data_IF_106059237821
#
_entry.id   IF_106059237821
#
_cell.length_a   1.000
_cell.length_b   1.000
_cell.length_c   1.000
_cell.angle_alpha   90.00
_cell.angle_beta   90.00
_cell.angle_gamma   90.00
#
_symmetry.space_group_name_H-M   'P 1'
#
loop_
_entity.id
_entity.type
_entity.pdbx_description
1 polymer ?
#
# COMPACT_ATOMS: atom_id res chain seq x y z
N UNK A 1 0.38 -3.80 12.39
CA UNK A 1 1.24 -3.07 11.70
C UNK A 1 0.87 -3.05 10.10
N UNK A 2 0.81 -2.64 9.00
CA UNK A 2 1.41 -3.34 8.20
C UNK A 2 2.94 -2.30 7.95
N UNK A 3 3.21 -2.96 7.07
CA UNK A 3 4.79 -2.46 6.94
C UNK A 3 5.54 -2.96 5.00
N UNK A 4 5.77 -1.77 4.64
CA UNK A 4 6.32 -2.32 3.30
C UNK A 4 7.73 -2.16 3.54
N UNK A 5 8.62 -3.45 3.39
CA UNK A 5 9.41 -3.43 3.42
C UNK A 5 10.37 -3.51 1.85
N UNK A 6 11.35 -2.66 2.04
CA UNK A 6 12.12 -2.61 0.92
C UNK A 6 13.16 -3.49 0.51
N UNK A 7 13.28 -4.52 0.98
CA UNK A 7 14.13 -5.64 1.00
C UNK A 7 13.76 -6.92 1.81
N UNK A 8 12.97 -7.75 1.46
CA UNK A 8 12.87 -9.04 2.51
C UNK A 8 13.81 -10.19 1.78
N UNK A 9 14.98 -10.51 2.25
CA UNK A 9 15.82 -11.36 1.99
C UNK A 9 14.97 -12.59 2.95
N UNK A 10 15.60 -13.93 2.19
CA UNK A 10 15.15 -15.05 2.62
C UNK A 10 15.16 -15.58 4.14
N UNK A 11 15.50 -14.99 4.93
CA UNK A 11 15.69 -15.03 6.16
C UNK A 11 14.46 -14.50 6.59
N UNK A 12 13.73 -15.71 7.69
CA UNK A 12 12.12 -15.42 8.18
C UNK A 12 12.30 -14.92 9.22
N UNK A 13 12.14 -13.67 8.67
CA UNK A 13 11.77 -12.55 9.51
C UNK A 13 11.03 -13.05 11.07
N UNK A 14 11.13 -13.46 11.79
CA UNK A 14 10.92 -13.86 13.33
C UNK A 14 11.29 -12.75 13.63
N UNK A 15 10.34 -11.64 14.09
CA UNK A 15 9.45 -10.55 14.92
C UNK A 15 9.00 -11.00 16.00
N UNK A 16 9.68 -10.91 17.34
CA UNK A 16 9.12 -11.00 18.63
C UNK A 16 7.81 -10.54 18.41
N UNK A 17 6.38 -11.13 18.92
CA UNK A 17 5.28 -10.75 19.34
C UNK A 17 3.91 -11.04 17.99
N UNK A 18 4.79 -11.56 17.06
CA UNK A 18 4.09 -11.34 15.81
C UNK A 18 4.27 -13.23 15.00
N UNK A 19 3.14 -13.38 14.71
CA UNK A 19 2.44 -15.01 14.44
C UNK A 19 2.71 -15.31 13.43
N UNK A 20 2.36 -14.29 12.09
CA UNK A 20 2.39 -14.89 10.60
C UNK A 20 3.18 -13.58 9.94
N UNK A 21 3.98 -14.04 9.15
CA UNK A 21 4.67 -13.34 8.14
C UNK A 21 3.91 -13.54 7.01
N UNK A 22 3.49 -12.47 6.00
CA UNK A 22 2.49 -13.16 4.83
C UNK A 22 3.43 -12.29 4.03
N UNK A 23 4.26 -12.98 2.91
CA UNK A 23 5.39 -11.96 2.12
C UNK A 23 5.24 -12.59 0.84
N UNK A 24 5.34 -11.91 -0.63
CA UNK A 24 6.03 -12.43 -1.65
C UNK A 24 7.14 -11.74 -2.20
N UNK A 25 7.75 -12.77 -2.66
CA UNK A 25 8.84 -13.01 -3.52
C UNK A 25 9.09 -13.13 -5.11
N UNK A 26 9.28 -12.65 -5.60
CA UNK A 26 9.92 -13.28 -7.11
C UNK A 26 11.12 -13.96 -7.39
N UNK A 27 12.68 -13.43 -6.57
CA UNK A 27 13.64 -14.20 -6.58
C UNK A 27 14.73 -13.03 -5.82
N UNK A 28 15.43 -13.73 -4.85
CA UNK A 28 16.57 -13.28 -3.46
C UNK A 28 17.27 -12.32 -3.78
N UNK A 29 16.88 -11.42 -4.70
CA UNK A 29 17.46 -9.73 -5.13
C UNK A 29 16.55 -8.72 -5.57
N UNK A 30 14.93 -9.08 -5.66
CA UNK A 30 13.97 -8.34 -6.06
C UNK A 30 13.24 -7.62 -4.35
N UNK A 31 12.72 -6.52 -4.63
CA UNK A 31 11.96 -5.81 -3.56
C UNK A 31 10.53 -6.78 -3.67
N UNK A 32 9.98 -7.29 -2.85
CA UNK A 32 8.67 -7.79 -1.61
C UNK A 32 7.94 -6.93 -1.22
N UNK A 33 6.73 -7.18 -0.68
CA UNK A 33 5.75 -6.67 -0.23
C UNK A 33 5.27 -7.78 0.88
N UNK A 34 4.83 -7.41 2.28
CA UNK A 34 5.00 -7.99 3.81
C UNK A 34 3.74 -7.77 4.65
N UNK A 35 3.00 -8.12 4.92
CA UNK A 35 2.42 -7.92 6.12
C UNK A 35 2.77 -9.23 7.21
N UNK A 36 2.87 -8.21 8.31
CA UNK A 36 2.43 -8.90 9.63
C UNK A 36 1.96 -8.72 10.37
N UNK A 37 1.14 -9.89 10.74
CA UNK A 37 0.04 -10.07 11.83
C UNK A 37 0.67 -10.14 13.14
N UNK A 38 0.40 -9.17 14.26
CA UNK A 38 0.69 -9.89 15.70
C UNK A 38 -0.14 -10.79 16.23
N UNK A 39 0.50 -11.39 17.54
CA UNK A 39 0.62 -12.65 17.54
C UNK A 39 -0.81 -12.28 19.15
N UNK A 40 -1.33 -11.00 19.47
CA UNK A 40 -2.27 -10.60 20.07
C UNK A 40 -3.61 -10.55 19.35
N UNK A 41 -3.50 -10.38 17.90
CA UNK A 41 -4.80 -10.04 17.07
C UNK A 41 -5.06 -11.53 16.63
N UNK A 42 -6.48 -11.78 17.13
CA UNK A 42 -7.12 -13.20 16.57
C UNK A 42 -7.61 -13.11 15.10
N UNK A 43 -6.45 -12.80 14.11
CA UNK A 43 -6.22 -13.30 12.93
C UNK A 43 -6.73 -14.33 12.23
N UNK A 44 -8.36 -14.59 11.71
CA UNK A 44 -8.31 -15.46 10.93
C UNK A 44 -8.15 -15.71 9.50
N UNK A 45 -7.60 -15.65 8.88
CA UNK A 45 -6.92 -15.96 7.53
C UNK A 45 -7.69 -16.89 6.53
N UNK A 46 -8.52 -16.49 5.98
CA UNK A 46 -9.55 -17.18 4.47
C UNK A 46 -8.75 -16.91 3.69
N UNK A 47 -8.34 -16.21 2.78
CA UNK A 47 -7.60 -16.75 1.85
C UNK A 47 -6.54 -15.56 1.75
N UNK A 48 -5.00 -15.72 0.78
CA UNK A 48 -4.21 -14.97 0.23
C UNK A 48 -4.14 -14.84 -1.44
N UNK A 49 -3.77 -14.19 -1.78
CA UNK A 49 -3.51 -13.98 -3.02
C UNK A 49 -2.51 -13.30 -3.52
N UNK A 50 -1.49 -13.73 -4.04
CA UNK A 50 0.36 -12.79 -4.27
C UNK A 50 -0.06 -12.38 -5.78
N UNK A 51 0.80 -11.30 -5.55
CA UNK A 51 1.19 -11.21 -7.35
C UNK A 51 2.30 -11.77 -7.91
N UNK A 52 2.30 -12.16 -9.27
CA UNK A 52 3.77 -12.79 -9.41
C UNK A 52 4.99 -12.48 -9.51
N UNK A 53 4.70 -11.16 -9.71
CA UNK A 53 6.13 -9.94 -9.63
C UNK A 53 6.39 -9.54 -8.51
N UNK A 54 5.42 -10.08 -7.35
CA UNK A 54 5.90 -9.33 -6.02
C UNK A 54 5.67 -8.46 -5.50
N UNK A 55 4.95 -7.30 -6.42
CA UNK A 55 4.35 -6.38 -6.35
C UNK A 55 3.32 -5.99 -5.14
N UNK A 56 2.35 -6.69 -5.40
CA UNK A 56 1.57 -6.84 -4.15
C UNK A 56 0.86 -8.14 -3.28
N UNK A 57 0.39 -8.02 -1.93
CA UNK A 57 0.00 -9.31 -1.30
C UNK A 57 -1.54 -8.57 -1.13
N UNK A 58 -2.61 -9.31 -1.23
CA UNK A 58 -4.32 -9.36 -0.70
C UNK A 58 -4.31 -10.14 0.21
N UNK A 59 -4.93 -10.08 1.48
CA UNK A 59 -5.15 -11.51 2.34
C UNK A 59 -6.39 -11.14 2.65
N UNK A 60 -7.58 -11.80 2.84
CA UNK A 60 -8.77 -11.47 3.24
C UNK A 60 -8.58 -12.54 4.46
N UNK A 61 -9.66 -12.26 5.49
CA UNK A 61 -9.60 -12.59 6.78
C UNK A 61 -10.90 -12.37 7.59
N UNK A 62 -10.40 -12.47 8.76
CA UNK A 62 -11.60 -12.02 9.99
C UNK A 62 -10.64 -11.63 11.40
N UNK A 63 -11.30 -10.55 12.15
CA UNK A 63 -10.82 -10.08 13.27
C UNK A 63 -12.09 -10.53 14.51
N UNK A 64 -13.09 -9.93 14.19
CA UNK A 64 -14.58 -9.90 14.64
C UNK A 64 -15.35 -10.24 13.36
N UNK A 65 -15.37 -9.33 12.00
CA UNK A 65 -16.16 -8.95 10.83
C UNK A 65 -14.62 -9.48 10.08
N UNK A 66 -15.36 -9.67 8.93
CA UNK A 66 -14.11 -10.19 7.49
C UNK A 66 -13.62 -9.14 7.02
N UNK A 67 -12.21 -8.84 6.93
CA UNK A 67 -11.89 -7.73 6.56
C UNK A 67 -10.99 -8.33 5.20
N UNK A 68 -10.86 -7.66 4.32
CA UNK A 68 -9.77 -7.56 3.16
C UNK A 68 -8.50 -6.56 3.38
N UNK A 69 -7.26 -6.45 3.43
CA UNK A 69 -6.18 -6.17 3.50
C UNK A 69 -5.05 -6.17 2.10
N UNK A 70 -4.88 -5.26 1.94
CA UNK A 70 -4.14 -4.90 0.16
C UNK A 70 -2.47 -4.06 0.11
N UNK A 71 -1.71 -4.99 0.42
CA UNK A 71 -0.51 -4.16 0.51
C UNK A 71 0.00 -3.98 -0.55
N UNK A 72 0.62 -2.33 -0.90
CA UNK A 72 1.06 -2.61 -2.67
C UNK A 72 2.06 -1.72 -2.54
N UNK A 73 2.96 -2.25 -3.36
CA UNK A 73 4.60 -2.10 -3.78
C UNK A 73 4.71 -1.67 -4.81
N UNK A 74 4.57 -0.03 -5.54
CA UNK A 74 4.23 0.33 -6.57
C UNK A 74 6.02 0.28 -7.47
N UNK A 75 6.49 -0.17 -9.06
CA UNK A 75 7.66 0.13 -9.32
C UNK A 75 8.02 1.53 -9.61
N UNK A 76 8.84 1.76 -9.73
CA UNK A 76 9.44 3.31 -9.55
C UNK A 76 9.44 3.58 -10.92
N UNK A 77 9.45 3.08 -11.75
CA UNK A 77 8.68 3.32 -13.57
C UNK A 77 7.08 2.52 -13.96
N UNK A 78 6.72 4.40 -14.33
CA UNK A 78 5.02 3.86 -14.07
C UNK A 78 4.06 3.79 -13.01
N UNK A 79 4.25 3.92 -11.73
CA UNK A 79 3.74 3.75 -10.95
C UNK A 79 2.32 3.96 -10.62
N UNK A 80 1.59 5.22 -10.96
CA UNK A 80 0.47 5.85 -11.51
C UNK A 80 -0.80 4.58 -12.23
N UNK A 81 0.39 4.08 -13.17
CA UNK A 81 -0.31 3.30 -14.09
C UNK A 81 -0.35 1.54 -13.18
N UNK A 82 0.50 1.14 -12.88
CA UNK A 82 0.34 0.49 -11.76
C UNK A 82 -0.86 0.11 -10.90
N UNK A 83 -0.46 1.04 -9.97
CA UNK A 83 -1.38 0.60 -8.98
C UNK A 83 -3.43 0.99 -9.26
N UNK A 84 -3.39 1.68 -10.56
CA UNK A 84 -4.86 1.79 -11.54
C UNK A 84 -5.22 1.05 -11.96
N UNK A 85 -4.20 0.21 -12.67
CA UNK A 85 -3.95 -1.09 -13.09
C UNK A 85 -4.39 -2.51 -11.77
N UNK A 86 -4.06 -2.41 -11.15
CA UNK A 86 -3.99 -3.42 -9.75
C UNK A 86 -5.32 -3.02 -9.08
N UNK A 87 -5.48 -1.59 -9.03
CA UNK A 87 -7.15 -1.63 -8.23
C UNK A 87 -7.93 -2.00 -9.03
N UNK A 88 -7.99 -1.47 -10.28
CA UNK A 88 -9.38 -2.03 -11.52
C UNK A 88 -9.22 -3.50 -11.58
N UNK A 89 -8.05 -4.44 -11.48
CA UNK A 89 -8.20 -5.78 -11.56
C UNK A 89 -8.65 -6.59 -10.06
N UNK A 90 -8.84 -5.35 -9.05
CA UNK A 90 -9.25 -6.08 -7.50
C UNK A 90 -10.38 -5.84 -7.43
N UNK A 91 -11.53 -4.90 -8.53
CA UNK A 91 -12.32 -4.01 -8.30
C UNK A 91 -13.83 -5.23 -7.29
N UNK A 92 -13.95 -6.24 -8.31
CA UNK A 92 -14.69 -7.04 -7.38
C UNK A 92 -14.26 -7.43 -5.59
N UNK A 93 -13.11 -7.30 -5.37
CA UNK A 93 -12.44 -7.59 -4.12
C UNK A 93 -13.17 -6.90 -3.05
N UNK A 94 -12.97 -5.54 -3.65
CA UNK A 94 -12.70 -4.41 -2.87
C UNK A 94 -14.11 -4.36 -2.72
N UNK A 95 -14.41 -3.90 -1.02
CA UNK A 95 -15.97 -3.61 -0.64
C UNK A 95 -15.51 -2.91 0.81
N UNK A 96 -16.94 -2.88 1.73
CA UNK A 96 -16.53 -1.78 2.64
C UNK A 96 -15.79 -2.23 4.05
N UNK A 97 -15.05 -3.21 4.03
CA UNK A 97 -14.36 -3.81 4.74
C UNK A 97 -13.09 -3.87 4.56
N UNK A 98 -12.29 -3.33 3.27
CA UNK A 98 -11.16 -3.30 2.52
C UNK A 98 -10.37 -2.33 3.16
N UNK A 99 -9.24 -2.63 3.30
CA UNK A 99 -7.92 -1.54 4.02
C UNK A 99 -6.43 -1.98 2.75
N UNK A 100 -6.16 -0.38 1.90
CA UNK A 100 -5.32 -0.50 1.02
C UNK A 100 -4.08 -0.08 1.69
N UNK A 101 -3.04 -0.52 1.57
CA UNK A 101 -1.72 0.18 2.13
C UNK A 101 -0.39 0.30 1.33
N UNK A 102 0.26 0.78 1.30
CA UNK A 102 1.94 0.65 0.84
C UNK A 102 2.51 1.64 -0.10
N UNK A 103 3.42 1.49 -0.38
CA UNK A 103 4.61 2.09 -1.23
C UNK A 103 3.94 2.51 -2.88
N UNK A 104 3.03 3.75 -2.98
CA UNK A 104 2.59 4.05 -4.36
C UNK A 104 3.41 4.78 -5.20
N UNK A 105 5.32 5.07 -4.72
CA UNK A 105 6.14 5.43 -5.49
C UNK A 105 5.43 7.02 -6.12
N UNK A 106 4.02 7.31 -5.24
CA UNK A 106 3.59 8.71 -6.27
C UNK A 106 2.88 9.33 -5.19
N UNK A 107 3.27 10.56 -4.86
CA UNK A 107 2.28 11.85 -3.87
C UNK A 107 1.05 11.63 -4.62
N UNK A 108 -0.02 11.64 -4.11
CA UNK A 108 -1.66 11.87 -4.48
C UNK A 108 -2.25 13.30 -4.64
N UNK A 109 -2.06 13.98 -3.77
CA UNK A 109 -2.45 15.22 -3.58
C UNK A 109 -1.15 16.60 -3.78
N UNK A 110 -1.71 17.54 -3.66
CA UNK A 110 -0.66 18.64 -3.52
C UNK A 110 -0.33 18.44 -1.54
N UNK A 111 -0.54 18.98 -0.78
CA UNK A 111 -0.09 18.36 0.47
C UNK A 111 1.13 17.14 0.47
N UNK A 112 1.13 16.28 -0.42
CA UNK A 112 1.53 15.49 -0.27
C UNK A 112 3.22 15.51 -0.88
N UNK A 113 3.58 17.06 -1.49
CA UNK A 113 4.72 16.82 -2.20
C UNK A 113 5.27 19.08 -1.45
N UNK A 114 5.98 18.57 -1.90
CA UNK A 114 7.08 20.52 -1.31
C UNK A 114 6.27 21.39 -2.85
N UNK A 115 6.74 22.17 -2.07
CA UNK A 115 5.29 23.32 -2.93
C UNK A 115 6.06 23.49 -4.52
N UNK A 116 6.68 23.33 -5.13
CA UNK A 116 7.31 23.19 -6.44
C UNK A 116 6.39 22.22 -7.10
N UNK A 117 5.76 21.42 -7.13
CA UNK A 117 5.44 20.36 -8.08
C UNK A 117 4.16 20.32 -8.43
N UNK A 118 3.62 20.27 -9.38
CA UNK A 118 1.94 20.39 -9.56
C UNK A 118 1.55 18.71 -10.08
N UNK A 119 0.29 18.62 -9.48
CA UNK A 119 -0.58 17.35 -9.84
C UNK A 119 -0.63 16.92 -11.46
N UNK A 120 -0.02 15.53 -12.16
CA UNK A 120 -0.25 15.81 -13.33
C UNK A 120 -1.70 15.22 -13.73
N UNK A 121 -2.21 14.46 -14.63
CA UNK A 121 -3.18 14.43 -15.09
C UNK A 121 -3.73 12.78 -15.32
N UNK A 122 -2.10 12.21 -14.68
CA UNK A 122 -2.11 10.57 -14.57
C UNK A 122 -2.72 10.26 -12.91
N UNK A 123 -2.24 11.02 -12.15
CA UNK A 123 -2.20 11.78 -10.98
C UNK A 123 -3.44 11.71 -10.79
N UNK A 124 -4.60 12.69 -11.41
CA UNK A 124 -5.79 12.80 -11.16
C UNK A 124 -7.05 11.59 -11.56
N UNK A 125 -6.35 10.54 -12.80
CA UNK A 125 -6.63 9.67 -13.36
C UNK A 125 -6.75 8.67 -12.44
N UNK A 126 -5.71 8.81 -11.64
CA UNK A 126 -5.71 7.69 -10.42
C UNK A 126 -6.65 8.07 -9.62
N UNK A 127 -6.83 8.99 -8.87
CA UNK A 127 -7.57 9.37 -8.08
C UNK A 127 -9.14 9.40 -8.25
N UNK A 128 -9.58 9.85 -9.54
CA UNK A 128 -10.66 9.36 -10.23
C UNK A 128 -11.02 7.99 -10.11
N UNK A 129 -9.84 7.11 -10.41
CA UNK A 129 -10.07 5.68 -10.03
C UNK A 129 -10.47 5.23 -8.48
N UNK A 130 -9.31 5.60 -7.47
CA UNK A 130 -10.17 5.84 -6.25
C UNK A 130 -10.92 6.03 -5.78
N UNK A 131 -11.84 6.99 -6.21
CA UNK A 131 -13.09 7.63 -5.35
C UNK A 131 -14.15 6.82 -6.41
N UNK A 132 -13.97 6.20 -7.53
CA UNK A 132 -15.08 5.25 -8.20
C UNK A 132 -15.06 4.31 -7.49
N UNK A 133 -14.12 3.66 -6.47
CA UNK A 133 -14.06 2.43 -5.86
C UNK A 133 -13.88 2.88 -3.99
N UNK A 134 -14.96 4.13 -4.31
CA UNK A 134 -15.10 4.57 -2.66
C UNK A 134 -14.12 4.54 -1.86
N UNK A 135 -12.89 4.57 -2.15
CA UNK A 135 -11.61 4.26 -1.54
C UNK A 135 -10.74 5.77 -0.94
N UNK A 136 -11.46 6.26 0.57
CA UNK A 136 -10.99 7.61 0.98
C UNK A 136 -9.62 7.25 1.43
N UNK A 137 -8.96 8.41 1.55
CA UNK A 137 -7.35 8.28 2.39
C UNK A 137 -7.53 8.49 4.03
N UNK A 138 -7.64 7.27 4.52
CA UNK A 138 -7.40 7.50 5.65
C UNK A 138 -7.04 8.27 6.84
N UNK A 139 -5.40 8.74 6.18
CA UNK A 139 -4.72 8.84 6.91
C UNK A 139 -5.11 10.80 7.00
N UNK A 140 -5.83 11.13 5.55
CA UNK A 140 -6.27 12.49 5.87
C UNK A 140 -7.73 12.50 6.51
N UNK A 141 -8.12 12.15 6.40
CA UNK A 141 -9.45 11.58 7.60
C UNK A 141 -9.27 12.10 8.74
N UNK A 142 -8.09 11.23 9.33
CA UNK A 142 -7.47 11.75 10.94
C UNK A 142 -6.69 12.61 11.20
N UNK A 143 -6.02 13.40 9.98
CA UNK A 143 -4.71 14.28 9.74
C UNK A 143 -5.22 15.36 8.78
N UNK A 144 -6.31 16.19 8.53
CA UNK A 144 -6.80 16.83 7.29
C UNK A 144 -5.59 17.63 7.01
N UNK A 145 -4.93 18.61 7.87
CA UNK A 145 -4.12 19.49 7.96
C UNK A 145 -2.74 19.17 7.83
N UNK A 146 -1.89 18.21 8.11
CA UNK A 146 -1.37 17.31 8.62
C UNK A 146 -0.34 17.33 7.37
N UNK A 147 1.07 18.18 7.64
CA UNK A 147 2.23 17.82 5.85
C UNK A 147 2.83 16.40 6.96
N UNK A 148 2.90 15.73 6.48
CA UNK A 148 4.00 14.82 6.34
C UNK A 148 4.77 13.98 5.17
N UNK A 149 5.63 13.68 5.05
CA UNK A 149 6.53 13.40 4.47
C UNK A 149 7.20 11.64 4.47
N UNK A 150 7.22 11.28 3.34
CA UNK A 150 7.56 9.78 4.29
C UNK A 150 8.78 9.24 2.80
N UNK A 151 9.38 10.14 2.19
CA UNK A 151 10.53 10.11 1.18
C UNK A 151 10.95 11.67 0.98
N UNK A 152 12.51 11.64 1.10
CA UNK A 152 13.30 12.49 0.53
C UNK A 152 13.74 12.55 -1.11
N UNK A 153 13.90 12.96 -1.81
CA UNK A 153 14.82 12.87 -2.77
C UNK A 153 15.73 13.92 -3.12
N UNK A 154 17.21 13.02 -2.93
CA UNK A 154 18.14 13.72 -2.70
C UNK A 154 18.41 14.12 -4.52
N UNK A 155 18.58 13.43 -5.87
CA UNK A 155 18.68 14.02 -6.48
C UNK A 155 17.92 16.00 -6.84
N UNK A 156 16.74 15.98 -6.39
CA UNK A 156 15.92 17.28 -6.63
C UNK A 156 15.38 17.69 -5.39
N UNK A 157 16.11 17.36 -4.36
CA UNK A 157 16.01 18.39 -2.97
C UNK A 157 14.96 17.97 -2.40
N UNK A 158 13.79 17.71 -2.66
CA UNK A 158 11.96 17.22 -2.41
C UNK A 158 11.54 16.81 -1.66
N UNK A 159 10.69 16.73 -0.83
CA UNK A 159 10.01 15.72 0.19
C UNK A 159 8.65 15.23 -0.66
N UNK A 160 8.29 14.06 -0.32
CA UNK A 160 6.85 13.51 -0.97
C UNK A 160 6.71 11.93 0.07
N UNK A 161 5.07 12.34 0.13
CA UNK A 161 4.45 11.23 0.91
C UNK A 161 4.05 10.50 -0.12
N UNK A 162 4.86 9.19 -0.22
CA UNK A 162 4.41 8.03 -1.48
C UNK A 162 3.72 7.04 -0.60
N UNK A 163 3.86 6.98 1.20
CA UNK A 163 3.12 5.78 1.13
C UNK A 163 1.87 6.58 1.87
N UNK A 164 1.03 5.47 1.06
CA UNK A 164 -0.66 6.13 1.35
C UNK A 164 -1.31 4.50 2.53
N UNK A 165 -2.65 4.80 2.61
CA UNK A 165 -3.54 4.18 3.02
C UNK A 165 -4.94 4.48 2.90
N UNK A 166 -5.52 3.56 2.39
CA UNK A 166 -6.55 3.61 1.22
C UNK A 166 -7.95 3.06 2.15
N UNK A 167 -9.01 3.84 2.64
CA UNK A 167 -10.71 2.78 2.84
C UNK A 167 -11.52 2.71 2.04
N UNK A 168 -12.45 1.73 2.13
CA UNK A 168 -13.45 2.01 1.97
C UNK A 168 -14.68 2.51 2.98
#
# INVERSE_FOLDING_TARGET
MVSTAKQVTHTELKVKGWKKLLHTNRDQKKAGVAILISDKIDFKTKAVKRDKEGHYIMIKGSIQEDITIINIYAPNIRALQYVRQTLRSMKEEINSNTIIVGDFNTPLTTMDRSPKQKINKETQTLNDTMDQLDLIDIYRTFHPQTINFTFFSSAHGTFSRIDHIRGH
#
